data_IF_346472269183
#
_entry.id   IF_346472269183
#
_cell.length_a   1.000
_cell.length_b   1.000
_cell.length_c   1.000
_cell.angle_alpha   90.00
_cell.angle_beta   90.00
_cell.angle_gamma   90.00
#
_symmetry.space_group_name_H-M   'P 1'
#
loop_
_entity.id
_entity.type
_entity.pdbx_description
1 polymer ?
#
# COMPACT_ATOMS: atom_id res chain seq x y z
N UNK A 1 -4.31 19.71 -25.29
CA UNK A 1 -3.44 19.22 -23.95
C UNK A 1 -3.80 17.96 -23.12
N UNK A 2 -2.77 17.06 -23.26
CA UNK A 2 -2.99 15.52 -22.52
C UNK A 2 -3.58 15.73 -21.34
N UNK A 3 -4.83 15.55 -20.71
CA UNK A 3 -5.17 15.63 -19.42
C UNK A 3 -4.32 14.76 -18.42
N UNK A 4 -3.66 15.23 -17.54
CA UNK A 4 -3.01 14.96 -16.49
C UNK A 4 -3.85 14.07 -15.39
N UNK A 5 -3.40 13.43 -14.89
CA UNK A 5 -4.05 13.10 -13.72
C UNK A 5 -3.47 12.90 -12.07
N UNK A 6 -3.24 13.57 -11.32
CA UNK A 6 -2.66 13.86 -10.10
C UNK A 6 -3.31 13.19 -9.10
N UNK A 7 -2.14 12.64 -8.21
CA UNK A 7 -2.35 11.84 -7.09
C UNK A 7 -0.96 12.25 -6.17
N UNK A 8 -1.53 11.40 -5.11
CA UNK A 8 -0.23 11.23 -3.63
C UNK A 8 0.33 9.87 -4.11
N UNK A 9 1.31 10.14 -4.47
CA UNK A 9 2.58 8.68 -4.39
C UNK A 9 3.00 8.56 -3.15
N UNK A 10 2.69 7.84 -2.15
CA UNK A 10 2.78 7.59 -0.85
C UNK A 10 3.97 6.13 -0.99
N UNK A 11 5.07 6.28 0.14
CA UNK A 11 5.86 5.33 0.50
C UNK A 11 5.83 5.03 1.92
N UNK A 12 5.10 3.73 2.39
CA UNK A 12 5.58 3.48 3.80
C UNK A 12 6.98 2.73 4.55
N UNK A 13 7.26 3.66 5.33
CA UNK A 13 8.28 2.70 5.96
C UNK A 13 7.64 1.28 7.16
N UNK A 14 7.91 0.31 7.09
CA UNK A 14 7.46 -0.52 7.90
C UNK A 14 8.43 -1.69 8.14
N UNK A 15 7.80 -1.97 9.71
CA UNK A 15 8.11 -3.04 10.21
C UNK A 15 7.05 -4.32 10.11
N UNK A 16 8.18 -5.98 10.47
CA UNK A 16 7.24 -7.16 10.94
C UNK A 16 6.04 -6.47 12.03
N UNK A 17 4.92 -6.75 11.85
CA UNK A 17 4.06 -6.31 13.01
C UNK A 17 4.74 -7.91 14.06
N UNK A 18 4.91 -7.47 15.23
CA UNK A 18 5.36 -8.49 16.41
C UNK A 18 4.31 -9.77 16.36
N UNK A 19 3.22 -9.10 16.34
CA UNK A 19 2.28 -10.83 16.48
C UNK A 19 1.96 -11.26 15.58
N UNK A 20 2.52 -10.71 14.37
CA UNK A 20 2.67 -11.82 13.27
C UNK A 20 3.72 -13.11 12.97
N UNK A 21 3.26 -14.31 13.31
CA UNK A 21 4.05 -15.41 13.30
C UNK A 21 4.23 -16.31 12.13
N UNK A 22 3.50 -15.80 10.97
CA UNK A 22 3.51 -16.60 9.35
C UNK A 22 5.31 -16.00 9.04
N UNK A 23 4.99 -16.56 7.88
CA UNK A 23 6.36 -16.42 7.22
C UNK A 23 5.91 -15.76 5.45
N UNK A 24 5.55 -15.37 5.64
CA UNK A 24 4.74 -14.65 4.31
C UNK A 24 6.33 -13.65 3.70
N UNK A 25 6.15 -13.91 2.47
CA UNK A 25 7.77 -12.73 1.96
C UNK A 25 7.66 -11.44 2.31
N UNK A 26 6.54 -11.13 2.42
CA UNK A 26 6.39 -9.29 2.72
C UNK A 26 6.66 -9.21 4.26
N UNK A 27 6.78 -10.40 4.99
CA UNK A 27 7.29 -9.96 6.50
C UNK A 27 8.66 -9.52 6.76
N UNK A 28 9.82 -9.77 5.38
CA UNK A 28 10.91 -9.10 5.31
C UNK A 28 11.12 -8.00 4.77
N UNK A 29 10.25 -7.66 4.10
CA UNK A 29 9.82 -6.24 3.62
C UNK A 29 9.84 -4.91 5.00
N UNK A 30 11.08 -3.87 4.86
CA UNK A 30 11.02 -2.71 5.22
C UNK A 30 10.63 -1.21 5.21
N UNK A 31 9.89 -1.24 3.49
CA UNK A 31 9.70 -0.18 2.76
C UNK A 31 8.15 -1.21 1.64
N UNK A 32 7.62 0.28 1.81
CA UNK A 32 6.47 -0.52 0.35
C UNK A 32 6.22 0.54 -0.30
N UNK A 33 6.48 1.07 -1.00
CA UNK A 33 6.71 2.41 -2.28
C UNK A 33 5.49 1.98 -3.36
N UNK A 34 5.41 2.98 -3.77
CA UNK A 34 4.16 3.23 -5.64
C UNK A 34 2.47 3.08 -4.89
N UNK A 35 2.64 3.50 -3.46
CA UNK A 35 1.33 3.56 -3.35
C UNK A 35 0.36 4.45 -3.31
N UNK A 36 -0.60 4.60 -4.30
CA UNK A 36 -1.08 5.69 -5.29
C UNK A 36 -2.28 6.12 -4.63
N UNK A 37 -2.55 7.27 -4.13
CA UNK A 37 -4.07 7.87 -3.82
C UNK A 37 -4.13 9.11 -4.20
N UNK A 38 -6.06 9.22 -4.01
CA UNK A 38 -6.56 10.32 -4.48
C UNK A 38 -6.04 12.19 -3.67
N UNK A 39 -5.55 12.78 -4.10
CA UNK A 39 -5.20 14.26 -3.58
C UNK A 39 -6.56 14.46 -2.35
N UNK A 40 -5.88 15.16 -1.64
CA UNK A 40 -6.43 15.64 0.39
C UNK A 40 -6.85 14.73 0.97
N UNK A 41 -6.44 13.16 0.51
CA UNK A 41 -6.05 11.88 1.29
C UNK A 41 -5.31 12.21 2.83
N UNK A 42 -5.49 12.06 3.68
CA UNK A 42 -4.79 12.20 4.99
C UNK A 42 -3.83 11.24 5.00
N UNK A 43 -3.02 11.48 5.94
CA UNK A 43 -1.95 10.29 5.89
C UNK A 43 -2.27 9.53 6.80
N UNK A 44 -3.19 9.23 8.03
CA UNK A 44 -4.05 8.10 8.73
C UNK A 44 -5.19 7.54 7.46
N UNK A 45 -5.73 8.01 6.59
CA UNK A 45 -6.03 7.52 5.70
C UNK A 45 -5.76 6.46 4.74
N UNK A 46 -4.20 7.11 4.37
CA UNK A 46 -3.36 6.30 3.56
C UNK A 46 -3.02 5.05 4.31
N UNK A 47 -2.74 4.98 5.42
CA UNK A 47 -2.32 4.09 6.72
C UNK A 47 -3.37 3.09 6.40
N UNK A 48 -4.85 3.51 6.80
CA UNK A 48 -5.99 2.69 6.97
C UNK A 48 -6.10 2.40 5.59
N UNK A 49 -5.85 2.75 4.38
CA UNK A 49 -5.72 2.25 3.38
C UNK A 49 -4.91 0.54 3.47
N UNK A 50 -3.39 1.05 3.37
CA UNK A 50 -2.67 0.18 3.44
C UNK A 50 -2.49 -1.35 4.02
N UNK A 51 -2.69 -0.79 5.53
CA UNK A 51 -3.40 -1.99 5.82
C UNK A 51 -4.48 -2.77 6.06
N UNK A 52 -5.83 -2.76 5.56
CA UNK A 52 -6.69 -3.21 5.15
C UNK A 52 -6.66 -3.67 3.31
N UNK A 53 -5.23 -3.52 3.05
CA UNK A 53 -5.26 -4.14 1.61
C UNK A 53 -5.14 -5.52 1.79
N UNK A 54 -5.74 -6.47 0.77
CA UNK A 54 -5.83 -7.84 0.87
C UNK A 54 -4.26 -8.27 0.51
N UNK A 55 -3.13 -9.17 1.51
CA UNK A 55 -2.45 -9.76 1.07
C UNK A 55 -2.40 -11.02 0.22
N UNK A 56 -2.86 -11.78 1.19
CA UNK A 56 -3.87 -13.34 1.02
C UNK A 56 -5.51 -13.42 0.71
N UNK A 57 -5.99 -13.39 0.17
CA UNK A 57 -7.33 -13.86 -0.14
C UNK A 57 -7.70 -15.28 1.04
N UNK A 58 -6.77 -16.59 1.33
CA UNK A 58 -6.42 -17.37 1.91
C UNK A 58 -5.21 -17.93 2.01
N UNK A 59 -5.06 -17.95 3.62
CA UNK A 59 -3.43 -18.61 4.14
C UNK A 59 -3.98 -20.11 4.34
N UNK A 60 -2.90 -20.91 4.71
CA UNK A 60 -2.96 -22.26 4.53
C UNK A 60 -4.18 -23.14 5.61
N UNK A 61 -4.91 -21.95 6.68
CA UNK A 61 -5.73 -22.35 7.83
C UNK A 61 -6.72 -21.50 7.49
N UNK A 62 -6.63 -20.72 5.91
CA UNK A 62 -8.07 -20.16 5.42
C UNK A 62 -8.52 -18.81 5.70
N UNK A 63 -7.68 -18.24 6.12
CA UNK A 63 -7.86 -16.90 6.95
C UNK A 63 -7.18 -16.18 6.03
N UNK A 64 -8.10 -15.19 5.85
CA UNK A 64 -7.52 -13.62 4.98
C UNK A 64 -6.41 -13.02 5.91
N UNK A 65 -5.96 -12.39 5.27
CA UNK A 65 -3.98 -12.00 5.48
C UNK A 65 -4.28 -10.74 4.84
N UNK A 66 -4.21 -9.62 6.13
CA UNK A 66 -3.90 -8.28 5.45
C UNK A 66 -2.78 -7.89 5.59
N UNK A 67 -2.55 -6.98 5.00
CA UNK A 67 -1.42 -6.14 4.88
C UNK A 67 -0.98 -5.68 6.74
N UNK A 68 -1.97 -4.98 7.22
CA UNK A 68 -1.77 -4.98 8.71
C UNK A 68 -1.60 -6.17 9.76
N UNK A 69 -2.09 -6.67 9.48
CA UNK A 69 -2.01 -8.24 9.82
C UNK A 69 -0.14 -8.41 10.21
N UNK A 70 0.40 -8.34 9.00
CA UNK A 70 1.97 -8.22 8.77
C UNK A 70 3.13 -7.35 9.02
N UNK A 71 2.28 -6.34 9.03
CA UNK A 71 2.97 -4.74 9.14
C UNK A 71 2.25 -3.66 10.31
N UNK A 72 3.60 -3.18 10.79
CA UNK A 72 3.27 -2.32 11.34
C UNK A 72 4.02 -0.57 10.93
N UNK A 73 2.84 -0.19 9.96
CA UNK A 73 3.42 1.40 9.59
C UNK A 73 4.22 2.30 10.79
N UNK A 74 6.21 2.55 10.59
CA UNK A 74 6.79 3.53 10.97
C UNK A 74 6.54 5.05 10.95
N UNK A 75 6.55 5.10 9.66
CA UNK A 75 6.83 6.28 8.90
C UNK A 75 5.90 6.42 7.62
N UNK A 76 5.22 7.32 7.30
CA UNK A 76 4.77 8.08 5.40
C UNK A 76 5.38 9.13 5.33
N UNK A 77 5.74 8.26 3.97
CA UNK A 77 6.22 9.66 2.84
C UNK A 77 5.71 10.20 1.82
N UNK A 78 4.88 10.69 1.52
CA UNK A 78 3.89 11.10 0.26
C UNK A 78 4.08 12.29 -0.36
N UNK A 79 4.20 12.49 -1.65
CA UNK A 79 4.40 13.76 -2.41
C UNK A 79 3.17 13.66 -3.58
N UNK A 80 3.03 14.67 -4.65
CA UNK A 80 2.07 14.85 -5.46
C UNK A 80 3.03 14.51 -6.53
N UNK A 81 2.22 13.61 -7.51
CA UNK A 81 2.76 13.10 -8.88
C UNK A 81 1.92 13.33 -10.09
N UNK A 82 2.28 13.34 -10.85
CA UNK A 82 1.10 13.29 -12.15
C UNK A 82 1.33 12.00 -13.38
N UNK A 83 0.40 12.03 -13.96
CA UNK A 83 0.68 10.71 -15.12
C UNK A 83 -0.52 11.56 -16.39
N UNK A 84 -0.07 11.39 -17.45
CA UNK A 84 -0.51 11.39 -18.39
C UNK A 84 -1.68 10.65 -18.95
N UNK A 85 -2.81 11.09 -18.93
CA UNK A 85 -4.27 10.20 -18.78
C UNK A 85 -4.28 9.01 -19.80
N UNK A 86 -3.47 8.97 -20.78
CA UNK A 86 -2.97 7.96 -21.98
C UNK A 86 -2.16 6.99 -21.25
N UNK A 87 -1.36 7.28 -20.11
CA UNK A 87 -0.62 6.54 -19.71
C UNK A 87 -1.02 5.72 -18.65
N UNK A 88 -2.08 5.90 -18.06
CA UNK A 88 -2.90 4.88 -17.17
C UNK A 88 -3.16 3.60 -17.99
N UNK A 89 -2.10 2.64 -18.13
CA UNK A 89 -1.99 1.18 -17.98
C UNK A 89 -2.54 0.62 -16.78
N UNK A 90 -3.69 0.87 -16.78
CA UNK A 90 -4.33 0.40 -15.12
C UNK A 90 -4.65 -1.51 -16.09
N UNK A 91 -3.66 -2.37 -15.83
CA UNK A 91 -2.98 -3.37 -15.76
C UNK A 91 -4.35 -4.30 -14.17
N UNK A 92 -5.15 -4.23 -14.64
CA UNK A 92 -6.48 -4.87 -13.76
C UNK A 92 -6.49 -6.28 -14.83
N UNK A 93 -5.65 -7.44 -14.40
CA UNK A 93 -5.87 -8.79 -14.86
C UNK A 93 -5.60 -9.37 -13.42
#
# INVERSE_FOLDING_TARGET
>A
MRDKKTFLNATFKVEKNPTYTGNHCLARVNRVSSCTYPLGTTEQEMIDKYHNSVVLEKDIDGNKVLAGDIHRVVEVSFYEDSIAADDLRITHD
#
